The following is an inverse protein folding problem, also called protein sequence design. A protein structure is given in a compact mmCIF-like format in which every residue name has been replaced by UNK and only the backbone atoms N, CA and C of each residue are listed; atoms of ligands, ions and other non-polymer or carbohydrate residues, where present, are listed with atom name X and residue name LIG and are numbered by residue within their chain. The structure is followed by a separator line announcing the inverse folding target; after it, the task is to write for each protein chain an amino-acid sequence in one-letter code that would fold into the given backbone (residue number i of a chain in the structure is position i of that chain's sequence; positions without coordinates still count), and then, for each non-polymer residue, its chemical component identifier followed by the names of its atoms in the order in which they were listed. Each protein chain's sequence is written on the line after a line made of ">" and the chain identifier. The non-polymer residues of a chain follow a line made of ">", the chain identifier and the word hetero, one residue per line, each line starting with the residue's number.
data_IF_411749824436
#
_entry.id   IF_411749824436
#
_cell.length_a   1.000
_cell.length_b   1.000
_cell.length_c   1.000
_cell.angle_alpha   90.00
_cell.angle_beta   90.00
_cell.angle_gamma   90.00
#
_symmetry.space_group_name_H-M   'P 1'
#
loop_
_entity.id
_entity.type
_entity.pdbx_description
1 polymer ?
#
# COMPACT_ATOMS: atom_id res chain seq x y z
N UNK A 1 -4.77 -18.16 -25.61
CA UNK A 1 -3.97 -16.99 -26.03
C UNK A 1 -4.38 -15.86 -25.01
N UNK A 2 -3.90 -15.54 -24.54
CA UNK A 2 -4.66 -13.62 -24.05
C UNK A 2 -4.33 -13.11 -25.40
N UNK A 3 -5.38 -12.42 -25.60
CA UNK A 3 -6.06 -11.45 -26.25
C UNK A 3 -5.00 -9.92 -26.37
N UNK A 4 -4.04 -9.80 -26.88
CA UNK A 4 -3.09 -9.10 -27.10
C UNK A 4 -4.10 -7.36 -27.04
N UNK A 5 -3.59 -6.88 -25.76
CA UNK A 5 -4.31 -5.28 -25.79
C UNK A 5 -3.14 -3.63 -26.09
N UNK A 6 -3.95 -2.65 -26.57
CA UNK A 6 -3.29 -2.02 -27.09
C UNK A 6 -4.14 -1.13 -25.88
N UNK A 7 -3.74 -0.13 -25.75
CA UNK A 7 -3.71 1.11 -24.92
C UNK A 7 -4.27 1.82 -25.81
N UNK A 8 -5.47 2.98 -25.71
CA UNK A 8 -6.41 3.69 -27.27
C UNK A 8 -6.56 5.08 -26.74
N UNK A 9 -6.92 5.23 -25.02
CA UNK A 9 -6.33 6.70 -24.41
C UNK A 9 -6.29 6.32 -23.06
N UNK A 10 -5.48 7.41 -22.57
CA UNK A 10 -6.06 7.63 -20.97
C UNK A 10 -6.04 9.04 -20.89
N UNK A 11 -6.78 8.93 -19.66
CA UNK A 11 -7.23 10.00 -18.93
C UNK A 11 -6.78 10.44 -17.08
N UNK A 12 -6.92 11.87 -16.87
CA UNK A 12 -6.30 11.51 -15.36
C UNK A 12 -7.87 12.72 -14.58
N UNK A 13 -7.69 12.20 -13.40
CA UNK A 13 -8.65 13.12 -12.36
C UNK A 13 -7.92 12.91 -10.98
N UNK A 14 -8.43 14.47 -10.19
CA UNK A 14 -7.54 13.64 -8.61
C UNK A 14 -9.24 14.68 -7.90
N UNK A 15 -9.04 14.17 -6.61
CA UNK A 15 -9.84 14.47 -5.65
C UNK A 15 -8.92 15.12 -4.60
N UNK A 16 -9.06 16.39 -3.66
CA UNK A 16 -8.56 16.90 -2.52
C UNK A 16 -9.27 16.01 -1.24
N UNK A 17 -8.17 15.79 -0.67
CA UNK A 17 -8.64 15.03 0.72
C UNK A 17 -8.72 15.64 1.97
N UNK A 18 -7.30 16.28 2.07
CA UNK A 18 -7.16 16.93 3.40
C UNK A 18 -6.03 17.74 2.58
N UNK A 19 -5.67 18.88 3.04
CA UNK A 19 -4.65 20.17 3.25
C UNK A 19 -3.55 18.97 2.67
N UNK A 20 -3.02 17.82 2.98
CA UNK A 20 -1.68 17.22 1.93
C UNK A 20 -1.87 16.21 1.43
N UNK A 21 -3.35 15.70 1.19
CA UNK A 21 -3.30 14.58 0.67
C UNK A 21 -4.58 15.06 -0.61
N UNK A 22 -4.40 14.35 -1.53
CA UNK A 22 -5.19 14.39 -3.26
C UNK A 22 -4.87 12.69 -3.52
N UNK A 23 -5.72 12.60 -3.77
CA UNK A 23 -5.73 11.22 -4.09
C UNK A 23 -6.23 11.40 -5.73
N UNK A 24 -5.04 10.65 -6.93
CA UNK A 24 -5.29 10.92 -8.04
C UNK A 24 -5.36 9.45 -9.17
N UNK A 25 -5.95 9.75 -10.05
CA UNK A 25 -6.71 8.54 -10.76
C UNK A 25 -6.79 9.06 -12.34
N UNK A 26 -6.18 7.70 -12.91
CA UNK A 26 -5.96 7.34 -14.18
C UNK A 26 -6.56 6.65 -14.48
N UNK A 27 -7.51 7.09 -16.13
CA UNK A 27 -8.40 5.62 -16.58
C UNK A 27 -7.33 5.59 -18.05
N UNK A 28 -7.39 3.94 -18.01
CA UNK A 28 -7.31 4.08 -19.32
C UNK A 28 -8.16 2.94 -20.31
N UNK A 29 -7.99 3.23 -21.20
CA UNK A 29 -9.04 2.58 -22.23
C UNK A 29 -8.11 1.72 -23.44
N UNK A 30 -8.62 0.44 -23.88
CA UNK A 30 -8.42 0.00 -25.21
C UNK A 30 -9.68 0.32 -26.17
N UNK A 31 -10.47 1.09 -26.03
CA UNK A 31 -11.45 1.08 -26.83
C UNK A 31 -12.70 0.27 -26.60
N UNK A 32 -12.29 -0.86 -26.04
CA UNK A 32 -13.94 -1.89 -25.53
C UNK A 32 -14.42 -1.44 -24.27
N UNK A 33 -12.95 -1.37 -23.44
CA UNK A 33 -12.99 -1.31 -22.11
C UNK A 33 -12.38 -0.14 -21.51
N UNK A 34 -12.38 0.13 -20.34
CA UNK A 34 -12.15 1.06 -19.23
C UNK A 34 -11.47 0.54 -18.32
N UNK A 35 -10.59 0.48 -17.85
CA UNK A 35 -9.57 0.23 -16.12
C UNK A 35 -9.22 1.48 -15.37
N UNK A 36 -9.82 1.77 -13.96
CA UNK A 36 -9.58 2.64 -13.14
C UNK A 36 -8.32 1.81 -12.61
N UNK A 37 -6.96 2.95 -12.13
CA UNK A 37 -5.79 2.68 -11.58
C UNK A 37 -5.43 4.31 -10.68
N UNK A 38 -5.56 3.93 -9.41
CA UNK A 38 -4.84 4.85 -8.21
C UNK A 38 -3.61 5.35 -8.85
N UNK A 39 -2.85 6.34 -9.40
CA UNK A 39 -1.84 6.90 -9.33
C UNK A 39 -1.05 7.81 -7.78
N UNK A 40 -1.65 8.02 -7.03
CA UNK A 40 -1.13 8.86 -5.69
C UNK A 40 0.06 8.77 -5.46
N UNK A 41 1.08 9.93 -5.84
CA UNK A 41 2.50 9.40 -5.25
C UNK A 41 3.11 10.34 -4.78
N UNK A 42 2.16 11.31 -3.75
CA UNK A 42 2.50 12.68 -2.60
C UNK A 42 2.74 13.34 -3.37
N UNK A 43 3.84 14.14 -3.64
CA UNK A 43 4.42 15.42 -4.26
C UNK A 43 5.19 15.04 -6.07
N UNK A 44 5.38 13.69 -6.26
CA UNK A 44 5.72 13.46 -7.33
C UNK A 44 4.37 12.94 -8.17
N UNK A 45 3.26 12.71 -7.91
CA UNK A 45 2.32 12.63 -8.66
C UNK A 45 1.99 13.57 -10.11
N UNK A 46 2.73 15.03 -10.16
CA UNK A 46 3.02 15.29 -11.54
C UNK A 46 4.00 14.68 -12.33
N UNK A 47 4.85 13.72 -11.81
CA UNK A 47 6.02 13.31 -12.60
C UNK A 47 4.70 12.09 -12.96
N UNK A 48 4.85 11.47 -12.08
CA UNK A 48 3.94 10.43 -12.46
C UNK A 48 2.66 10.28 -13.98
N UNK A 49 2.55 11.36 -14.10
CA UNK A 49 1.49 11.89 -14.87
C UNK A 49 2.11 12.46 -16.04
N UNK A 50 3.26 12.67 -16.16
CA UNK A 50 4.11 13.14 -17.36
C UNK A 50 5.00 11.55 -17.78
N UNK A 51 5.29 10.95 -17.28
CA UNK A 51 5.74 9.85 -17.56
C UNK A 51 4.56 8.48 -17.87
N UNK A 52 3.12 9.07 -17.36
CA UNK A 52 2.03 8.21 -18.02
C UNK A 52 2.33 8.57 -19.47
N UNK A 53 1.71 9.60 -19.56
CA UNK A 53 1.26 10.17 -21.06
C UNK A 53 2.46 10.27 -22.35
N UNK A 54 4.05 9.76 -21.54
CA UNK A 54 5.07 9.64 -22.79
C UNK A 54 5.02 7.72 -23.08
N UNK A 55 4.15 7.18 -21.66
CA UNK A 55 4.56 5.82 -22.07
C UNK A 55 3.33 5.27 -22.93
N UNK A 56 2.23 5.90 -22.74
CA UNK A 56 1.19 5.90 -23.58
C UNK A 56 1.41 5.91 -24.98
N UNK A 57 1.79 6.53 -25.31
CA UNK A 57 2.42 7.36 -27.03
C UNK A 57 2.55 6.39 -27.23
N UNK A 58 3.97 5.35 -27.20
CA UNK A 58 3.93 3.93 -27.61
C UNK A 58 3.09 3.34 -27.30
N UNK A 59 2.57 2.48 -26.54
CA UNK A 59 1.52 1.92 -26.39
C UNK A 59 0.60 2.05 -27.17
N UNK A 60 0.41 2.95 -27.51
CA UNK A 60 -1.05 3.39 -28.58
C UNK A 60 -0.75 2.95 -29.61
N UNK A 61 0.77 2.44 -30.31
CA UNK A 61 1.28 2.29 -31.08
C UNK A 61 1.79 0.27 -31.36
N UNK A 62 1.81 -0.04 -30.21
CA UNK A 62 2.30 -1.34 -29.47
C UNK A 62 1.27 -1.80 -29.02
N UNK A 63 0.64 -3.36 -29.36
CA UNK A 63 0.07 -4.31 -28.63
C UNK A 63 1.10 -5.20 -27.52
N UNK A 64 0.71 -4.98 -26.11
CA UNK A 64 1.34 -6.68 -25.59
C UNK A 64 0.36 -7.16 -24.87
N UNK A 65 1.11 -8.61 -25.10
CA UNK A 65 0.51 -9.27 -24.47
C UNK A 65 -0.04 -9.79 -23.33
N UNK A 66 0.91 -9.88 -22.31
CA UNK A 66 0.48 -9.39 -21.10
C UNK A 66 1.33 -8.21 -20.55
N UNK A 67 0.98 -7.83 -19.14
CA UNK A 67 1.32 -7.06 -18.40
C UNK A 67 3.06 -7.15 -18.23
N UNK A 68 3.62 -7.91 -18.12
CA UNK A 68 5.23 -7.69 -18.15
C UNK A 68 5.72 -7.57 -19.28
N UNK A 69 4.99 -7.27 -20.52
CA UNK A 69 5.79 -6.78 -22.01
C UNK A 69 5.63 -5.18 -21.54
N UNK A 70 4.79 -4.54 -20.43
CA UNK A 70 4.91 -3.23 -20.57
C UNK A 70 6.25 -2.22 -20.58
N UNK A 71 7.64 -3.36 -19.78
CA UNK A 71 8.73 -2.41 -19.72
C UNK A 71 9.25 -2.80 -20.53
N UNK A 72 9.49 -4.03 -21.22
CA UNK A 72 10.26 -4.25 -22.36
C UNK A 72 9.98 -3.21 -23.00
N UNK A 73 8.25 -3.27 -23.81
CA UNK A 73 7.56 -1.94 -24.97
C UNK A 73 8.11 -0.67 -24.50
N UNK A 74 8.45 -0.07 -23.52
CA UNK A 74 9.00 0.95 -23.18
C UNK A 74 10.43 1.10 -23.18
N UNK A 75 11.13 0.04 -23.28
CA UNK A 75 12.98 0.29 -22.96
C UNK A 75 12.99 0.60 -21.94
N UNK A 76 12.64 0.07 -20.80
CA UNK A 76 12.49 0.61 -19.06
C UNK A 76 13.36 -0.98 -18.41
N UNK A 77 14.56 -0.83 -17.77
CA UNK A 77 15.39 -1.27 -17.31
C UNK A 77 15.30 -1.56 -15.77
N UNK A 78 15.06 -2.72 -15.10
CA UNK A 78 14.42 -2.77 -13.39
C UNK A 78 15.23 -2.32 -12.50
N UNK A 79 16.79 -1.63 -13.10
CA UNK A 79 17.38 -1.28 -12.38
C UNK A 79 16.57 0.91 -11.92
N UNK A 80 16.04 0.71 -13.22
CA UNK A 80 15.55 2.26 -13.21
C UNK A 80 14.27 2.45 -12.27
N UNK A 81 13.50 1.24 -12.76
CA UNK A 81 12.22 1.34 -11.81
C UNK A 81 12.72 0.98 -9.77
N UNK A 82 13.22 0.39 -10.09
CA UNK A 82 13.78 0.62 -8.49
C UNK A 82 14.25 2.14 -7.76
N UNK A 83 14.82 2.50 -8.83
CA UNK A 83 15.23 4.05 -8.28
C UNK A 83 14.50 5.28 -8.58
N UNK A 84 13.71 5.33 -9.51
CA UNK A 84 12.83 5.99 -9.63
C UNK A 84 11.14 5.87 -8.97
N UNK A 85 10.67 6.31 -8.23
CA UNK A 85 9.56 5.32 -7.08
C UNK A 85 8.35 6.34 -8.40
N UNK A 86 8.43 7.45 -9.16
CA UNK A 86 7.57 7.92 -10.32
C UNK A 86 7.54 7.37 -11.43
N UNK A 87 8.55 6.82 -11.98
CA UNK A 87 8.57 5.65 -12.79
C UNK A 87 7.87 4.28 -12.93
N UNK A 88 8.59 3.94 -11.51
CA UNK A 88 7.86 2.70 -10.67
C UNK A 88 6.06 2.24 -10.77
N UNK A 89 6.00 3.85 -10.12
CA UNK A 89 4.35 4.13 -9.83
C UNK A 89 3.49 4.08 -11.77
N UNK A 90 4.00 4.85 -12.51
CA UNK A 90 3.74 5.24 -13.95
C UNK A 90 3.82 3.32 -14.75
N UNK A 91 4.61 2.80 -14.47
CA UNK A 91 4.76 1.35 -15.11
C UNK A 91 3.57 0.31 -14.48
N UNK A 92 3.56 0.37 -13.09
CA UNK A 92 2.97 -0.13 -12.01
C UNK A 92 1.40 -0.14 -12.33
N UNK A 93 1.20 1.13 -12.80
CA UNK A 93 -0.39 1.37 -13.34
C UNK A 93 -1.11 1.06 -14.48
N UNK A 94 0.30 1.24 -15.71
CA UNK A 94 0.18 0.66 -16.86
C UNK A 94 0.08 -1.12 -16.43
N UNK A 95 0.64 -1.31 -15.84
CA UNK A 95 0.61 -2.82 -15.58
C UNK A 95 -0.68 -3.48 -14.79
N UNK A 96 -0.99 -2.71 -14.27
CA UNK A 96 -2.63 -2.99 -13.62
C UNK A 96 -3.35 -2.71 -14.31
N UNK A 97 -3.48 -1.63 -14.68
CA UNK A 97 -4.40 -1.32 -16.43
C UNK A 97 -4.73 -2.84 -17.28
N UNK A 98 -3.75 -3.03 -17.78
CA UNK A 98 -3.89 -3.78 -18.47
C UNK A 98 -4.11 -5.01 -18.27
N UNK A 99 -3.85 -5.73 -17.09
CA UNK A 99 -4.61 -6.80 -16.17
C UNK A 99 -5.59 -6.76 -16.04
N UNK A 100 -6.42 -5.40 -15.79
CA UNK A 100 -8.04 -5.15 -15.70
C UNK A 100 -8.50 -5.23 -16.73
N UNK A 101 -8.25 -4.97 -17.94
CA UNK A 101 -8.93 -4.60 -19.18
C UNK A 101 -8.36 -5.97 -19.70
N UNK A 102 -7.81 -6.75 -19.71
CA UNK A 102 -7.39 -8.17 -20.44
C UNK A 102 -8.80 -8.85 -19.29
N UNK A 103 -8.80 -9.06 -18.10
CA UNK A 103 -9.58 -9.59 -17.21
C UNK A 103 -11.03 -8.98 -17.67
N UNK A 104 -11.64 -7.66 -17.95
CA UNK A 104 -12.53 -7.67 -18.81
C UNK A 104 -13.10 -8.43 -20.23
N UNK A 105 -11.95 -8.29 -21.05
CA UNK A 105 -12.28 -9.07 -22.16
C UNK A 105 -12.37 -10.52 -22.00
N UNK A 106 -11.73 -10.90 -20.97
CA UNK A 106 -12.08 -12.24 -20.53
C UNK A 106 -13.33 -12.50 -19.92
N UNK A 107 -13.98 -11.88 -19.27
CA UNK A 107 -15.35 -11.45 -18.98
C UNK A 107 -15.04 -11.91 -17.17
N UNK A 108 -14.10 -12.37 -16.79
CA UNK A 108 -14.17 -12.55 -15.33
C UNK A 108 -13.35 -11.73 -14.73
N UNK A 109 -13.76 -11.61 -12.89
CA UNK A 109 -13.34 -10.68 -11.92
C UNK A 109 -11.41 -10.24 -11.70
N UNK A 110 -11.17 -9.95 -11.08
CA UNK A 110 -9.83 -9.08 -11.04
C UNK A 110 -9.13 -10.38 -9.73
N UNK A 111 -10.00 -10.74 -9.14
CA UNK A 111 -9.70 -11.42 -8.70
C UNK A 111 -9.00 -13.23 -9.15
N UNK A 112 -9.92 -13.18 -10.06
CA UNK A 112 -9.77 -14.72 -10.73
C UNK A 112 -8.84 -14.37 -12.18
N UNK A 113 -8.45 -13.11 -12.47
CA UNK A 113 -7.62 -12.75 -13.27
C UNK A 113 -6.15 -13.01 -12.51
N UNK A 114 -6.13 -12.65 -11.56
CA UNK A 114 -4.95 -13.08 -10.60
C UNK A 114 -4.94 -14.47 -10.08
N UNK A 115 -5.53 -15.14 -10.72
CA UNK A 115 -5.40 -16.50 -9.78
C UNK A 115 -6.19 -16.98 -8.72
N UNK A 116 -7.27 -16.02 -8.56
CA UNK A 116 -7.60 -16.20 -6.51
C UNK A 116 -8.85 -17.12 -7.03
N UNK A 117 -9.39 -17.29 -6.40
CA UNK A 117 -10.75 -18.15 -5.66
C UNK A 117 -11.59 -16.80 -5.57
N UNK A 118 -13.33 -16.63 -6.04
CA UNK A 118 -13.91 -15.00 -4.99
C UNK A 118 -14.15 -14.82 -3.81
N UNK A 119 -13.98 -14.34 -3.17
CA UNK A 119 -14.77 -13.96 -1.42
C UNK A 119 -15.38 -12.78 -1.74
N UNK A 120 -16.38 -13.17 -0.76
CA UNK A 120 -17.02 -11.92 -0.68
C UNK A 120 -16.68 -10.71 0.10
N UNK A 121 -15.52 -10.89 1.08
CA UNK A 121 -14.51 -10.25 1.86
C UNK A 121 -13.12 -10.58 2.36
N UNK A 122 -12.27 -9.54 2.69
CA UNK A 122 -11.28 -9.56 3.19
C UNK A 122 -10.77 -9.05 4.63
N UNK A 123 -10.21 -9.67 5.35
CA UNK A 123 -9.81 -8.78 6.44
C UNK A 123 -9.34 -7.23 6.50
N UNK A 124 -9.20 -6.85 7.55
CA UNK A 124 -8.56 -5.02 7.20
C UNK A 124 -7.80 -4.84 8.63
N UNK A 125 -6.75 -4.48 8.84
CA UNK A 125 -6.15 -3.86 9.94
C UNK A 125 -6.76 -1.94 9.52
N UNK A 126 -6.70 -1.27 11.13
CA UNK A 126 -6.77 -0.02 10.95
C UNK A 126 -5.65 0.56 11.17
N UNK A 127 -4.87 1.76 9.94
CA UNK A 127 -4.23 2.30 9.81
C UNK A 127 -4.48 3.52 10.74
N UNK A 128 -4.42 4.11 11.91
CA UNK A 128 -4.73 5.21 12.49
C UNK A 128 -3.74 6.51 12.11
N UNK A 129 -2.79 6.56 11.26
CA UNK A 129 -2.06 7.76 11.40
C UNK A 129 -2.30 8.69 10.34
N UNK A 130 -3.33 8.93 9.77
CA UNK A 130 -4.02 10.09 8.85
C UNK A 130 -5.12 10.67 9.36
N UNK A 131 -5.51 9.94 10.44
CA UNK A 131 -6.02 10.68 11.52
C UNK A 131 -5.26 11.49 12.81
N UNK A 132 -3.81 11.13 12.84
CA UNK A 132 -3.19 12.38 13.93
C UNK A 132 -2.06 13.01 12.76
N UNK A 133 -2.43 13.10 11.63
CA UNK A 133 -1.51 14.10 10.70
C UNK A 133 -2.34 15.76 11.71
N UNK A 134 -0.84 15.97 11.79
CA UNK A 134 -1.06 17.54 12.22
C UNK A 134 -0.06 17.68 13.53
N UNK A 135 -0.41 18.82 14.07
CA UNK A 135 0.31 19.09 15.81
C UNK A 135 -0.02 18.41 16.83
N UNK A 136 -1.43 17.89 16.62
CA UNK A 136 -1.68 16.54 18.34
C UNK A 136 -1.39 15.86 18.05
N UNK A 137 -0.50 15.19 18.31
CA UNK A 137 0.31 13.61 18.34
C UNK A 137 1.06 13.46 19.72
N UNK A 138 -0.51 13.34 20.78
CA UNK A 138 0.00 13.19 22.20
C UNK A 138 -0.29 11.63 22.22
N UNK A 139 -0.36 10.99 23.04
CA UNK A 139 -0.27 9.74 23.80
C UNK A 139 -1.54 9.61 24.06
N UNK A 140 -2.45 10.82 23.97
CA UNK A 140 -3.62 10.93 24.48
C UNK A 140 -4.85 10.47 23.04
N UNK A 141 -4.34 11.49 22.09
CA UNK A 141 -4.87 11.38 20.99
C UNK A 141 -4.67 9.98 20.39
N UNK A 142 -3.47 9.06 20.52
CA UNK A 142 -3.41 8.14 19.88
C UNK A 142 -3.84 7.18 20.50
N UNK A 143 -4.38 6.72 21.77
CA UNK A 143 -5.38 6.28 22.35
C UNK A 143 -6.34 6.50 22.01
N UNK A 144 -6.93 7.71 21.86
CA UNK A 144 -8.58 7.50 21.77
C UNK A 144 -8.72 7.22 20.02
N UNK A 145 -7.83 7.58 19.17
CA UNK A 145 -7.73 7.10 17.71
C UNK A 145 -7.69 5.62 17.54
N UNK A 146 -7.07 4.85 18.23
CA UNK A 146 -7.05 3.15 18.37
C UNK A 146 -8.34 2.57 19.03
N UNK A 147 -8.92 3.37 20.14
CA UNK A 147 -10.00 3.39 20.70
C UNK A 147 -11.12 3.07 19.66
N UNK A 148 -11.68 4.54 18.94
CA UNK A 148 -12.53 4.55 17.90
C UNK A 148 -12.63 3.08 16.70
N UNK A 149 -11.02 3.13 16.49
CA UNK A 149 -10.63 2.13 15.31
C UNK A 149 -11.77 0.56 15.71
N UNK A 150 -11.51 0.25 17.27
CA UNK A 150 -11.88 -1.26 18.17
C UNK A 150 -12.74 -0.79 18.05
N UNK A 151 -13.68 0.04 18.29
CA UNK A 151 -14.66 0.19 18.45
C UNK A 151 -15.77 0.13 16.68
N UNK A 152 -14.86 0.64 15.76
CA UNK A 152 -15.54 0.28 14.60
C UNK A 152 -15.29 -1.39 13.86
N UNK A 153 -14.64 -2.51 15.02
CA UNK A 153 -14.58 -3.72 14.68
C UNK A 153 -13.43 -3.94 14.14
N UNK A 154 -12.34 -3.49 14.19
CA UNK A 154 -10.81 -3.49 14.11
C UNK A 154 -10.32 -4.24 15.22
N UNK A 155 -9.73 -5.49 14.84
CA UNK A 155 -9.13 -5.99 15.76
C UNK A 155 -7.23 -5.80 15.54
N UNK A 156 -7.32 -5.00 14.79
CA UNK A 156 -5.50 -4.97 14.42
C UNK A 156 -5.46 -3.68 13.86
N UNK A 157 -4.59 -2.84 14.82
CA UNK A 157 -4.38 -1.57 14.79
C UNK A 157 -3.00 -1.31 14.20
N UNK A 158 -2.51 -0.82 13.06
CA UNK A 158 -1.19 -0.03 12.93
C UNK A 158 -0.94 1.78 13.61
N UNK A 159 -0.16 1.50 14.30
CA UNK A 159 -0.20 3.54 14.31
C UNK A 159 1.65 3.62 13.98
N UNK A 160 1.62 4.83 13.53
CA UNK A 160 3.51 5.38 13.19
C UNK A 160 3.78 6.69 14.83
N UNK A 161 3.96 5.81 15.14
CA UNK A 161 4.04 6.95 16.71
C UNK A 161 5.67 7.23 16.41
N UNK A 162 6.49 7.69 15.25
CA UNK A 162 8.03 7.97 15.27
C UNK A 162 7.92 8.92 14.40
N UNK A 163 6.62 9.57 13.49
CA UNK A 163 6.67 10.56 12.38
C UNK A 163 7.67 11.63 12.60
N UNK A 164 7.65 11.86 14.01
CA UNK A 164 8.57 13.26 14.35
C UNK A 164 10.13 13.01 14.79
N UNK A 165 10.26 12.02 14.40
CA UNK A 165 11.69 11.91 14.68
C UNK A 165 13.11 12.70 13.26
N UNK A 166 13.65 13.44 13.12
CA UNK A 166 14.48 13.00 12.38
C UNK A 166 15.82 12.19 12.52
N UNK A 167 15.42 11.10 11.20
CA UNK A 167 16.31 10.31 10.87
C UNK A 167 17.95 10.32 11.19
N UNK A 168 18.19 11.65 10.60
CA UNK A 168 19.51 12.53 10.50
C UNK A 168 20.33 12.69 12.02
N UNK A 169 19.23 12.45 13.19
CA UNK A 169 19.72 12.28 14.42
C UNK A 169 20.91 11.70 14.65
N UNK A 170 21.70 11.64 15.96
CA UNK A 170 22.74 10.88 16.62
C UNK A 170 21.70 9.56 17.19
N UNK A 171 22.08 8.80 17.23
CA UNK A 171 21.76 7.80 17.71
C UNK A 171 21.72 7.78 19.26
N UNK A 172 21.92 8.56 19.91
CA UNK A 172 21.48 9.44 21.46
C UNK A 172 20.54 10.14 21.31
N UNK A 173 19.87 10.94 20.41
CA UNK A 173 19.03 11.99 19.86
C UNK A 173 17.52 10.98 19.64
N UNK A 174 18.33 10.13 18.52
CA UNK A 174 17.14 9.10 18.64
C UNK A 174 16.15 8.09 19.52
N UNK A 175 17.10 8.24 20.52
CA UNK A 175 16.69 7.64 21.60
C UNK A 175 16.34 7.93 22.64
N UNK A 176 16.28 9.71 22.73
CA UNK A 176 15.82 10.42 23.76
C UNK A 176 14.45 10.90 22.74
N UNK A 177 14.05 11.17 21.41
CA UNK A 177 13.19 11.43 21.10
C UNK A 177 12.27 9.91 20.75
N UNK A 178 12.72 9.26 20.79
CA UNK A 178 11.57 7.48 20.91
C UNK A 178 10.85 7.97 21.92
N UNK A 179 11.05 8.24 23.13
CA UNK A 179 10.42 7.92 24.23
C UNK A 179 8.93 8.49 24.02
N UNK A 180 8.44 9.56 23.83
CA UNK A 180 7.34 10.07 23.39
C UNK A 180 6.69 9.15 22.22
N UNK A 181 7.06 8.62 21.28
CA UNK A 181 6.99 7.31 20.54
C UNK A 181 6.80 6.11 21.36
N UNK A 182 7.15 5.68 21.59
CA UNK A 182 7.07 4.39 22.77
C UNK A 182 5.59 4.61 23.94
N UNK A 183 5.45 5.95 24.30
CA UNK A 183 4.48 6.52 25.21
C UNK A 183 3.32 6.69 24.31
N UNK A 184 2.85 7.00 23.43
CA UNK A 184 2.12 6.80 22.52
C UNK A 184 1.72 5.69 21.94
N UNK A 185 2.10 4.54 21.95
CA UNK A 185 2.26 2.95 21.94
C UNK A 185 2.07 2.61 23.24
N UNK A 186 2.19 2.63 23.63
CA UNK A 186 1.36 2.41 25.46
C UNK A 186 0.14 2.71 25.35
N UNK A 187 -0.11 3.86 25.10
CA UNK A 187 -1.20 4.59 25.06
C UNK A 187 -2.33 3.84 24.73
N UNK A 188 -2.06 3.62 23.26
CA UNK A 188 -2.95 2.86 22.05
C UNK A 188 -3.01 1.45 22.97
N UNK A 189 -2.17 0.81 23.18
CA UNK A 189 -2.45 -0.90 23.81
C UNK A 189 -2.85 -1.10 25.36
N UNK A 190 -2.71 0.36 26.05
CA UNK A 190 -3.74 0.57 27.22
C UNK A 190 -4.99 0.80 26.87
N UNK A 191 -5.85 1.82 25.74
CA UNK A 191 -6.61 2.13 25.34
C UNK A 191 -7.75 0.60 24.78
N UNK A 192 -6.78 -0.12 24.02
CA UNK A 192 -7.85 -1.16 23.05
C UNK A 192 -7.37 -2.55 23.89
N UNK A 193 -6.67 -2.07 24.90
CA UNK A 193 -7.05 -4.10 25.83
C UNK A 193 -5.58 -5.17 25.39
N UNK A 194 -5.68 -5.94 25.66
CA UNK A 194 -4.79 -7.22 25.21
C UNK A 194 -5.40 -8.15 24.15
N UNK A 195 -6.70 -7.86 23.79
CA UNK A 195 -7.31 -8.88 22.58
C UNK A 195 -7.04 -8.16 21.12
N UNK A 196 -6.68 -6.62 21.25
CA UNK A 196 -6.37 -6.11 19.91
C UNK A 196 -4.94 -5.97 19.82
N UNK A 197 -4.80 -6.67 18.02
CA UNK A 197 -3.16 -6.53 18.09
C UNK A 197 -2.93 -5.11 17.72
N UNK A 198 -1.03 -5.12 18.43
CA UNK A 198 -0.88 -3.24 18.13
C UNK A 198 -0.22 -3.53 17.20
N UNK A 199 0.28 -2.89 15.84
CA UNK A 199 1.05 -2.77 14.86
C UNK A 199 2.18 -1.71 15.02
N UNK A 200 3.81 -1.41 14.80
CA UNK A 200 4.18 -0.12 14.64
C UNK A 200 5.08 -0.02 13.62
N UNK A 201 5.06 1.60 13.02
CA UNK A 201 5.49 1.43 11.71
C UNK A 201 6.29 2.60 12.00
N UNK A 202 7.39 2.82 11.67
CA UNK A 202 8.49 3.41 12.73
C UNK A 202 8.71 4.27 10.72
N UNK A 203 8.40 3.95 9.79
CA UNK A 203 8.79 5.01 8.79
C UNK A 203 10.15 5.26 8.40
N UNK A 204 11.51 3.99 9.27
CA UNK A 204 13.03 4.42 8.84
C UNK A 204 13.29 5.26 9.51
N UNK A 205 12.95 5.36 10.69
CA UNK A 205 13.51 6.89 11.39
C UNK A 205 14.56 6.70 12.27
N UNK A 206 15.04 5.29 12.33
CA UNK A 206 16.17 4.29 13.15
C UNK A 206 17.48 4.37 12.66
N UNK A 207 18.77 4.03 13.32
CA UNK A 207 19.68 2.87 13.15
C UNK A 207 19.38 2.20 13.41
N UNK A 208 20.75 1.02 13.41
CA UNK A 208 20.74 -0.06 13.99
C UNK A 208 20.60 -0.19 15.50
N UNK A 209 21.47 0.47 16.43
CA UNK A 209 21.41 0.52 17.88
C UNK A 209 20.51 1.21 18.34
N UNK A 210 19.65 2.26 18.14
CA UNK A 210 18.15 2.55 18.50
C UNK A 210 17.36 1.61 17.99
N UNK A 211 17.19 1.43 16.92
CA UNK A 211 16.46 -0.09 16.93
C UNK A 211 16.04 -0.72 17.49
N UNK A 212 17.61 -1.40 18.02
CA UNK A 212 17.70 -2.75 19.26
C UNK A 212 16.94 -2.40 20.18
N UNK A 213 17.29 -1.05 20.49
CA UNK A 213 16.38 -0.86 22.12
C UNK A 213 15.07 -0.53 21.71
N UNK A 214 14.99 0.52 20.54
CA UNK A 214 12.90 0.78 21.17
C UNK A 214 12.28 -0.84 20.62
N UNK A 215 13.01 -1.46 20.06
CA UNK A 215 12.03 -3.05 19.72
C UNK A 215 11.98 -3.74 20.93
N UNK A 216 12.96 -3.31 22.10
CA UNK A 216 13.24 -4.10 23.18
C UNK A 216 11.75 -3.48 24.26
N UNK A 217 12.31 -2.20 24.03
CA UNK A 217 10.57 -1.27 24.64
C UNK A 217 9.20 -1.78 24.11
N UNK A 218 9.43 -1.71 22.92
CA UNK A 218 8.38 -2.00 22.51
C UNK A 218 7.94 -3.63 22.88
N UNK A 219 8.62 -4.98 22.40
CA UNK A 219 8.12 -5.82 22.92
C UNK A 219 7.64 -5.92 24.07
N UNK A 220 8.09 -4.91 25.12
CA UNK A 220 7.15 -5.28 26.61
C UNK A 220 5.98 -4.93 26.37
N UNK A 221 5.29 -4.17 25.36
CA UNK A 221 3.76 -3.59 24.73
C UNK A 221 2.84 -4.60 23.92
N UNK A 222 3.86 -6.12 23.66
CA UNK A 222 3.03 -6.99 22.93
C UNK A 222 2.78 -6.15 21.67
N UNK A 223 3.71 -5.98 20.91
CA UNK A 223 3.20 -5.59 19.59
C UNK A 223 3.54 -6.67 19.07
N UNK A 224 2.72 -6.74 17.18
CA UNK A 224 2.73 -7.71 16.60
C UNK A 224 3.82 -7.86 15.34
N UNK A 225 4.07 -6.71 15.18
CA UNK A 225 4.95 -6.62 13.83
C UNK A 225 5.83 -5.24 14.41
N UNK A 226 6.89 -5.04 13.32
CA UNK A 226 8.13 -3.98 13.69
C UNK A 226 8.17 -3.41 12.38
N UNK A 227 7.49 -2.59 11.61
CA UNK A 227 7.72 -1.81 10.45
C UNK A 227 9.24 -1.04 10.32
N UNK A 228 10.13 -1.32 9.13
CA UNK A 228 10.88 -0.07 8.58
C UNK A 228 11.45 0.28 9.49
N UNK A 229 11.97 -0.23 10.81
CA UNK A 229 12.73 0.57 12.39
C UNK A 229 13.96 1.25 10.84
N UNK A 230 14.63 0.46 9.71
CA UNK A 230 15.39 1.03 8.81
C UNK A 230 15.09 1.01 7.65
N UNK A 231 15.39 1.63 6.10
CA UNK A 231 14.66 1.71 5.08
C UNK A 231 15.23 0.42 4.33
N UNK A 232 14.52 -0.57 3.72
CA UNK A 232 14.69 -1.46 2.94
C UNK A 232 15.43 -1.35 2.13
N UNK A 233 15.21 -0.55 1.16
CA UNK A 233 16.24 -0.07 -0.10
C UNK A 233 17.84 0.31 0.09
N UNK A 234 17.69 0.78 0.91
CA UNK A 234 19.03 1.66 1.50
C UNK A 234 20.33 1.26 2.60
N UNK A 235 19.80 0.28 3.42
CA UNK A 235 20.34 -0.98 4.29
C UNK A 235 19.91 -1.71 4.54
N UNK A 236 19.67 -3.02 3.58
CA UNK A 236 18.45 -4.27 3.96
C UNK A 236 19.58 -5.04 4.71
N UNK A 237 21.19 -4.80 4.77
CA UNK A 237 21.93 -5.57 5.77
C UNK A 237 21.86 -5.04 7.10
N UNK A 238 21.52 -3.57 7.58
CA UNK A 238 20.95 -3.38 8.51
C UNK A 238 19.72 -3.93 9.28
N UNK A 239 19.07 -3.78 8.34
CA UNK A 239 17.37 -3.97 8.55
C UNK A 239 17.51 -5.89 8.99
N UNK A 240 18.45 -6.59 8.27
CA UNK A 240 18.65 -8.15 8.54
C UNK A 240 19.36 -8.17 9.97
N UNK A 241 20.21 -7.54 10.16
CA UNK A 241 20.63 -7.48 11.80
C UNK A 241 19.71 -7.00 12.63
N UNK A 242 18.81 -6.41 12.83
CA UNK A 242 18.04 -5.98 13.49
C UNK A 242 17.03 -7.15 13.69
N UNK A 243 16.41 -7.36 12.35
CA UNK A 243 15.90 -8.49 12.57
C UNK A 243 16.21 -10.03 13.11
N UNK A 244 16.92 -9.90 13.01
CA UNK A 244 18.15 -11.28 13.71
C UNK A 244 18.12 -11.46 15.24
N UNK A 245 17.76 -10.16 15.75
CA UNK A 245 17.67 -9.47 17.19
C UNK A 245 16.87 -9.10 18.16
N UNK A 246 15.28 -9.09 17.56
CA UNK A 246 14.25 -8.35 17.98
C UNK A 246 13.19 -9.69 17.82
N UNK A 247 12.48 -9.61 18.65
CA UNK A 247 11.43 -10.78 19.03
C UNK A 247 10.20 -10.98 18.45
N UNK A 248 10.08 -9.84 17.82
CA UNK A 248 9.00 -9.08 16.79
C UNK A 248 9.07 -9.77 15.32
N UNK A 249 8.28 -10.00 14.29
CA UNK A 249 8.70 -9.90 13.06
C UNK A 249 8.81 -8.72 12.29
N UNK A 250 10.08 -8.29 11.59
CA UNK A 250 9.69 -7.33 10.81
C UNK A 250 9.32 -7.23 9.63
N UNK A 251 8.34 -6.26 9.53
CA UNK A 251 7.54 -5.94 8.31
C UNK A 251 8.33 -4.93 7.09
N UNK A 252 7.85 -4.59 6.14
CA UNK A 252 8.54 -3.68 5.18
C UNK A 252 8.81 -3.91 3.97
N UNK A 253 9.33 -3.04 2.93
CA UNK A 253 9.29 -3.12 0.93
C UNK A 253 8.22 -2.33 1.02
N UNK A 254 7.79 -1.31 1.39
CA UNK A 254 6.57 -0.71 0.53
C UNK A 254 6.78 -0.09 -0.25
N UNK A 255 8.11 0.92 -0.22
CA UNK A 255 8.70 1.78 -1.56
C UNK A 255 9.23 0.34 -2.57
N UNK A 256 9.40 -0.88 -2.24
CA UNK A 256 9.67 -1.56 -3.65
C UNK A 256 9.64 -1.91 -4.80
N UNK A 257 10.05 -2.13 -5.70
CA UNK A 257 9.87 -2.86 -7.02
C UNK A 257 10.02 -4.55 -7.29
N UNK A 258 9.31 -4.69 -7.84
CA UNK A 258 9.95 -6.22 -8.59
C UNK A 258 9.79 -7.01 -7.26
N UNK A 259 9.56 -8.66 -7.96
CA UNK A 259 9.40 -9.36 -6.93
C UNK A 259 10.84 -10.27 -6.41
N UNK A 260 12.02 -10.15 -7.71
CA UNK A 260 13.22 -9.78 -6.97
C UNK A 260 13.62 -9.62 -5.38
N UNK A 261 13.32 -8.19 -5.35
CA UNK A 261 13.78 -6.90 -4.19
C UNK A 261 13.13 -7.70 -2.81
N UNK A 262 12.16 -8.33 -3.18
CA UNK A 262 11.31 -8.93 -1.99
C UNK A 262 11.83 -10.17 -1.47
N UNK A 263 12.09 -10.67 -2.28
CA UNK A 263 12.80 -12.35 -2.28
C UNK A 263 14.02 -12.18 -1.92
N UNK A 264 14.77 -11.05 -2.30
CA UNK A 264 16.43 -10.64 -1.42
C UNK A 264 15.85 -10.46 -0.23
N UNK A 265 15.07 -10.03 0.36
CA UNK A 265 15.29 -9.12 1.57
C UNK A 265 14.61 -10.29 2.26
N UNK A 266 13.52 -11.32 2.06
CA UNK A 266 13.55 -12.46 2.75
C UNK A 266 14.64 -13.22 2.62
N UNK A 267 15.23 -13.77 1.86
CA UNK A 267 16.02 -14.89 1.61
C UNK A 267 17.31 -13.93 2.77
N UNK A 268 17.93 -12.89 2.67
CA UNK A 268 18.61 -12.51 3.86
C UNK A 268 18.09 -11.98 5.43
N UNK A 269 16.30 -12.27 5.38
CA UNK A 269 16.01 -12.57 6.96
C UNK A 269 15.91 -11.05 7.26
N UNK A 270 16.11 -10.39 6.37
CA UNK A 270 15.61 -8.96 6.75
C UNK A 270 14.22 -8.24 7.28
N UNK A 271 13.04 -9.00 6.19
CA UNK A 271 11.92 -8.55 6.49
C UNK A 271 11.38 -10.37 6.77
N UNK A 272 10.42 -10.67 7.50
CA UNK A 272 9.36 -11.80 7.25
C UNK A 272 8.26 -11.50 6.86
N UNK A 273 7.54 -9.96 7.21
CA UNK A 273 6.04 -9.78 6.64
C UNK A 273 6.74 -8.78 5.44
N UNK A 274 6.38 -9.42 3.97
CA UNK A 274 6.73 -8.17 3.30
C UNK A 274 4.87 -7.34 2.97
N UNK A 275 5.34 -5.94 2.55
CA UNK A 275 4.42 -5.11 2.30
C UNK A 275 4.34 -4.46 0.93
N UNK A 276 4.07 -5.41 -0.24
CA UNK A 276 4.17 -4.49 -1.62
C UNK A 276 3.01 -3.17 -1.78
N UNK A 277 3.05 -2.18 -2.14
CA UNK A 277 2.13 -1.67 -2.88
C UNK A 277 1.87 -1.55 -4.01
N UNK A 278 0.44 -1.49 -4.41
CA UNK A 278 -0.31 -2.38 -5.65
C UNK A 278 0.32 -0.95 -6.43
N UNK A 279 0.57 0.46 -6.38
CA UNK A 279 0.88 1.27 -7.07
C UNK A 279 2.39 1.51 -6.98
N UNK A 280 3.58 1.00 -7.03
CA UNK A 280 4.87 1.21 -6.56
C UNK A 280 5.64 -0.42 -6.89
N UNK A 281 5.02 -1.57 -6.61
CA UNK A 281 5.46 -2.57 -6.26
C UNK A 281 5.74 -3.48 -7.76
N UNK A 282 5.22 -2.99 -8.90
CA UNK A 282 5.10 -3.42 -10.67
C UNK A 282 3.78 -3.71 -10.73
N UNK A 283 2.27 -3.36 -9.75
CA UNK A 283 1.04 -3.43 -9.90
C UNK A 283 0.58 -4.57 -9.41
N UNK A 284 -0.55 -4.78 -9.92
CA UNK A 284 -1.32 -6.01 -8.86
C UNK A 284 -1.16 -7.41 -8.99
N UNK A 285 -0.76 -7.88 -10.46
CA UNK A 285 -0.33 -9.13 -10.89
C UNK A 285 1.24 -9.38 -10.27
N UNK A 286 1.88 -8.27 -10.41
CA UNK A 286 3.61 -8.05 -9.29
C UNK A 286 3.43 -8.90 -7.96
N UNK A 287 2.46 -7.70 -7.67
CA UNK A 287 2.00 -8.12 -5.22
C UNK A 287 1.42 -9.59 -5.64
N UNK A 288 0.61 -9.96 -6.30
CA UNK A 288 0.26 -11.61 -6.64
C UNK A 288 1.56 -12.47 -6.49
N UNK A 289 2.52 -12.08 -7.30
CA UNK A 289 4.14 -12.92 -7.41
C UNK A 289 5.09 -12.64 -6.56
N UNK A 290 4.96 -12.07 -5.68
CA UNK A 290 5.56 -11.01 -4.64
C UNK A 290 5.19 -11.86 -3.46
N UNK A 291 3.93 -11.87 -3.46
CA UNK A 291 3.16 -12.54 -2.05
C UNK A 291 3.24 -14.19 -2.13
N UNK A 292 2.98 -14.68 -3.68
CA UNK A 292 3.54 -16.28 -3.14
C UNK A 292 4.42 -16.83 -3.29
N UNK A 293 5.87 -15.98 -3.76
CA UNK A 293 7.29 -16.01 -3.31
C UNK A 293 7.32 -16.33 -1.88
N UNK A 294 6.82 -14.95 -1.24
CA UNK A 294 6.58 -14.99 -0.04
C UNK A 294 6.32 -15.85 0.87
N UNK A 295 5.21 -16.39 0.77
CA UNK A 295 4.17 -17.61 1.33
C UNK A 295 4.99 -18.72 1.35
N UNK A 296 5.69 -19.23 0.13
CA UNK A 296 6.31 -20.25 0.05
C UNK A 296 7.77 -20.02 0.27
N UNK A 297 8.15 -19.16 0.99
CA UNK A 297 9.50 -19.29 1.67
C UNK A 297 9.77 -18.97 3.20
N UNK A 298 8.65 -19.36 3.61
CA UNK A 298 8.13 -19.33 5.05
C UNK A 298 7.59 -17.46 5.79
N UNK A 299 7.81 -16.96 4.33
CA UNK A 299 7.39 -15.29 4.84
C UNK A 299 5.85 -15.59 4.92
N UNK A 300 5.72 -14.10 5.33
CA UNK A 300 3.62 -13.40 4.79
C UNK A 300 4.02 -12.28 4.46
N UNK A 301 3.04 -12.01 3.70
CA UNK A 301 2.36 -10.90 3.18
C UNK A 301 1.06 -10.14 3.33
N UNK A 302 1.71 -8.52 4.41
CA UNK A 302 0.10 -7.45 4.60
C UNK A 302 0.57 -6.80 2.95
N UNK A 303 -0.45 -6.00 2.36
CA UNK A 303 -0.42 -4.97 1.05
C UNK A 303 -0.68 -3.79 2.11
N UNK A 304 0.73 -3.02 1.67
CA UNK A 304 0.71 -1.47 1.99
C UNK A 304 -1.00 -1.06 1.42
N UNK A 305 -1.46 -0.39 1.99
CA UNK A 305 -2.20 0.53 1.29
C UNK A 305 -2.81 1.53 2.36
N UNK A 306 -2.21 2.64 2.57
CA UNK A 306 -2.78 3.78 3.21
C UNK A 306 -3.14 4.58 2.14
N UNK A 307 -4.15 4.12 1.18
CA UNK A 307 -4.60 5.46 -0.02
C UNK A 307 -5.99 5.23 -0.47
N UNK A 308 -6.28 6.11 -1.18
CA UNK A 308 -7.73 6.12 -1.88
C UNK A 308 -8.31 4.37 -2.22
N UNK A 309 -9.66 4.90 -2.19
CA UNK A 309 -10.77 3.39 -1.97
C UNK A 309 -10.26 2.83 -3.67
N UNK A 310 -9.55 3.48 -4.75
CA UNK A 310 -9.10 2.81 -6.27
C UNK A 310 -8.46 1.84 -5.52
N UNK A 311 -7.16 2.38 -5.28
CA UNK A 311 -6.07 1.59 -4.17
C UNK A 311 -6.69 0.31 -3.82
N UNK A 312 -7.29 0.95 -2.70
CA UNK A 312 -8.23 -0.16 -1.96
C UNK A 312 -8.21 -1.42 -2.35
N UNK A 313 -9.51 -1.13 -3.50
CA UNK A 313 -10.33 -2.15 -3.84
C UNK A 313 -9.58 -3.15 -4.13
N UNK A 314 -7.96 -2.73 -5.69
CA UNK A 314 -7.12 -3.36 -6.39
C UNK A 314 -6.08 -4.42 -5.01
N UNK A 315 -5.71 -3.57 -4.02
CA UNK A 315 -5.34 -4.18 -2.94
C UNK A 315 -5.79 -5.69 -2.16
N UNK A 316 -7.04 -5.11 -1.98
CA UNK A 316 -7.92 -6.22 -1.82
C UNK A 316 -8.01 -7.70 -2.43
N UNK A 317 -8.01 -7.37 -3.92
CA UNK A 317 -8.51 -8.70 -5.33
C UNK A 317 -7.25 -9.17 -5.10
N UNK A 318 -5.67 -8.55 -4.79
CA UNK A 318 -4.53 -8.87 -4.55
C UNK A 318 -4.48 -10.19 -3.15
N UNK A 319 -5.09 -9.29 -1.94
CA UNK A 319 -5.17 -9.97 -0.96
C UNK A 319 -6.26 -11.03 -0.83
N UNK A 320 -7.24 -11.05 -1.43
CA UNK A 320 -8.10 -12.18 -1.54
C UNK A 320 -7.60 -13.48 -2.64
N UNK A 321 -6.91 -13.07 -3.37
CA UNK A 321 -5.89 -13.91 -4.52
C UNK A 321 -4.50 -14.67 -3.89
N UNK A 322 -4.51 -14.22 -2.86
CA UNK A 322 -3.44 -14.91 -2.35
C UNK A 322 -3.39 -15.80 -1.34
N UNK A 323 -3.40 -17.34 -0.77
CA UNK A 323 -4.09 -18.42 -0.09
C UNK A 323 -2.86 -17.96 0.98
N UNK A 324 -3.55 -17.57 2.36
CA UNK A 324 -2.64 -17.03 3.70
C UNK A 324 -2.09 -15.87 3.43
N UNK A 325 -2.45 -14.65 2.73
CA UNK A 325 -2.78 -13.48 3.14
C UNK A 325 -2.84 -12.72 4.07
N UNK A 326 -1.85 -12.35 5.10
CA UNK A 326 -2.55 -11.33 6.19
C UNK A 326 -3.81 -10.45 6.10
N UNK A 327 -4.46 -9.41 6.44
CA UNK A 327 -4.93 -8.54 6.72
C UNK A 327 -3.86 -7.20 6.45
N UNK A 328 -5.33 -6.69 5.21
CA UNK A 328 -4.96 -5.50 4.33
C UNK A 328 -5.06 -4.39 5.35
N UNK A 329 -3.93 -3.45 4.93
CA UNK A 329 -4.32 -1.99 5.40
C UNK A 329 -5.16 -1.09 4.73
N UNK A 330 -5.76 -0.32 5.98
CA UNK A 330 -7.06 0.64 5.60
C UNK A 330 -6.43 1.61 6.48
N UNK A 331 -6.27 3.09 5.89
CA UNK A 331 -6.21 4.22 6.47
C UNK A 331 -7.96 4.79 6.96
N UNK A 332 -7.69 4.58 8.31
CA UNK A 332 -9.23 5.07 8.96
C UNK A 332 -9.27 6.51 9.17
N UNK A 333 -10.51 7.31 9.14
CA UNK A 333 -10.43 8.48 9.44
C UNK A 333 -10.04 9.78 8.80
N UNK A 334 -9.53 9.14 7.07
CA UNK A 334 -9.04 10.33 6.51
C UNK A 334 -9.92 11.10 6.06
N UNK A 335 -11.33 10.82 4.82
CA UNK A 335 -11.71 11.85 4.82
C UNK A 335 -14.18 11.04 4.67
N UNK A 336 -14.76 12.06 5.73
CA UNK A 336 -15.86 11.00 5.56
C UNK A 336 -16.76 10.89 4.40
N UNK A 337 -16.53 11.29 3.42
CA UNK A 337 -17.43 11.16 2.38
C UNK A 337 -16.52 10.02 1.84
N UNK A 338 -15.08 9.13 2.05
CA UNK A 338 -14.53 8.41 1.36
C UNK A 338 -15.20 7.27 0.80
N UNK A 339 -16.16 6.78 1.41
CA UNK A 339 -16.98 5.34 0.75
C UNK A 339 -17.74 5.34 -0.23
N UNK A 340 -18.03 7.19 -0.53
CA UNK A 340 -18.85 7.42 -1.61
C UNK A 340 -18.15 7.84 -2.72
N UNK A 341 -16.80 7.58 -2.91
CA UNK A 341 -16.55 8.34 -4.02
C UNK A 341 -16.34 7.42 -4.94
N UNK A 342 -16.66 5.70 -4.51
CA UNK A 342 -16.88 4.67 -5.22
C UNK A 342 -18.00 4.40 -5.85
N UNK A 343 -18.92 3.87 -7.07
CA UNK A 343 -20.11 3.68 -7.43
C UNK A 343 -20.15 1.85 -8.02
N UNK A 344 -20.06 0.96 -7.21
CA UNK A 344 -20.83 1.09 -5.72
C UNK A 344 -19.97 1.70 -4.73
N UNK A 345 -20.31 2.27 -3.81
CA UNK A 345 -19.88 2.73 -3.01
C UNK A 345 -19.16 1.48 -1.82
N UNK A 346 -17.56 2.42 -1.52
CA UNK A 346 -16.80 1.70 -0.72
C UNK A 346 -17.51 0.64 0.53
N UNK A 347 -17.43 -0.96 0.68
CA UNK A 347 -18.34 -1.33 2.10
C UNK A 347 -17.00 -1.83 2.88
N UNK A 348 -17.23 -1.53 4.31
CA UNK A 348 -16.04 -1.45 5.39
C UNK A 348 -16.75 -1.56 6.63
N UNK A 349 -16.94 -2.90 7.34
CA UNK A 349 -17.89 -3.30 8.18
C UNK A 349 -17.30 -4.32 9.16
N UNK A 350 -17.16 -4.14 10.37
CA UNK A 350 -16.48 -5.37 11.03
C UNK A 350 -15.14 -5.43 10.61
N UNK A 351 -14.50 -4.58 10.63
CA UNK A 351 -12.79 -4.86 10.11
C UNK A 351 -12.70 -5.56 8.91
N UNK A 352 -13.50 -5.45 8.02
CA UNK A 352 -13.54 -6.37 6.67
C UNK A 352 -13.85 -5.37 5.58
N UNK A 353 -12.74 -5.26 4.27
CA UNK A 353 -13.55 -4.81 3.33
C UNK A 353 -14.49 -5.86 2.18
N UNK A 354 -15.53 -5.20 1.65
CA UNK A 354 -16.19 -6.15 1.38
C UNK A 354 -16.82 -5.84 0.20
N UNK A 355 -16.67 -7.02 -1.09
CA UNK A 355 -16.13 -6.52 -1.87
C UNK A 355 -17.74 -6.40 -3.19
N UNK A 356 -17.57 -5.41 -4.12
CA UNK A 356 -18.75 -5.17 -4.88
C UNK A 356 -18.95 -6.23 -5.83
N UNK A 357 -20.05 -6.54 -6.70
CA UNK A 357 -20.08 -7.67 -7.28
C UNK A 357 -19.22 -7.18 -8.55
N UNK A 358 -18.72 -8.78 -9.09
CA UNK A 358 -17.68 -8.88 -9.92
C UNK A 358 -16.15 -7.88 -9.67
N UNK A 359 -16.14 -7.59 -8.11
CA UNK A 359 -14.91 -6.41 -7.99
C UNK A 359 -14.47 -5.67 -8.57
N UNK A 360 -15.46 -4.83 -8.87
CA UNK A 360 -15.27 -3.73 -9.92
C UNK A 360 -15.87 -2.59 -9.24
N UNK A 361 -15.50 -1.59 -9.58
CA UNK A 361 -16.23 -0.38 -9.12
C UNK A 361 -15.97 0.95 -10.09
N UNK A 362 -16.95 2.09 -10.34
CA UNK A 362 -16.31 3.32 -11.14
C UNK A 362 -16.22 3.99 -10.06
N UNK A 363 -15.70 6.10 -10.85
CA UNK A 363 -16.04 6.86 -9.48
C UNK A 363 -17.12 7.45 -9.45
N UNK A 364 -17.62 7.93 -8.63
CA UNK A 364 -19.05 8.63 -8.16
C UNK A 364 -19.03 9.76 -8.73
N UNK A 365 -19.67 10.07 -9.90
CA UNK A 365 -19.28 11.38 -10.50
C UNK A 365 -19.76 12.45 -10.05
N UNK A 366 -20.86 12.56 -9.24
CA UNK A 366 -21.32 13.46 -8.14
C UNK A 366 -20.66 13.85 -7.05
N UNK A 367 -20.11 12.74 -6.17
CA UNK A 367 -18.92 12.96 -5.48
C UNK A 367 -17.85 14.28 -6.19
N UNK A 368 -17.43 13.54 -7.42
CA UNK A 368 -16.22 14.03 -8.02
C UNK A 368 -16.80 15.58 -8.98
N UNK A 369 -17.58 15.75 -8.87
CA UNK A 369 -18.02 17.26 -9.15
C UNK A 369 -18.23 17.82 -7.92
N UNK A 370 -18.11 17.36 -6.70
CA UNK A 370 -17.97 18.16 -5.74
C UNK A 370 -16.83 18.62 -5.06
N UNK A 371 -16.36 17.50 -4.99
CA UNK A 371 -14.27 17.41 -4.23
C UNK A 371 -13.59 17.58 -5.25
N UNK A 372 -13.88 17.13 -6.54
CA UNK A 372 -12.70 16.59 -7.76
C UNK A 372 -12.10 17.63 -8.96
N UNK A 373 -11.43 17.36 -9.62
CA UNK A 373 -11.04 17.90 -10.58
C UNK A 373 -12.05 17.49 -12.02
N UNK A 374 -12.49 18.00 -12.95
CA UNK A 374 -12.31 17.48 -14.03
C UNK A 374 -11.50 16.33 -14.96
N UNK A 375 -11.66 15.55 -15.83
CA UNK A 375 -11.45 14.51 -16.55
C UNK A 375 -10.34 15.18 -17.35
N UNK A 376 -8.72 14.84 -17.52
CA UNK A 376 -7.67 15.58 -18.33
C UNK A 376 -6.98 14.62 -18.90
N UNK A 377 -6.59 14.85 -20.41
CA UNK A 377 -5.46 14.30 -21.00
C UNK A 377 -3.91 14.46 -20.62
#
# INVERSE_FOLDING_TARGET
>A
MAKATRIQSLRFCSIDVTERTVWTFAELSDGSATELVEITCGGSTGRVMEHLRTAVQVLMSTSVGSELDVADALGIEIEQLQNDRSLATAVSCLRSGITGLQARQDGIDLISALGGEPKDSVPLYANINRSLLGENRTPRAFALAGEKAADQGFNIIKCAPFDDIDPGNTTKRLLEAAKIGISRVAAVRSAVGPNVEVLVDCHSCFDRDSSLVVAGELANLGIGWFEEPIEPTQDPKGLAYVAGRVSMPVAGGESGYGETFFADLVNRGAIRIVMPDVKYCGGVAEACRIGRSAVQTAGSISIHSPSGPVSQLASACVTAAIPGAMALEHAVDEAPWRSEILEPPERIENGRFWFPKGATAALNMHVMSLHGTAWVS
#
